data_IF_014910921117
#
_entry.id   IF_014910921117
#
_cell.length_a   1.000
_cell.length_b   1.000
_cell.length_c   1.000
_cell.angle_alpha   90.00
_cell.angle_beta   90.00
_cell.angle_gamma   90.00
#
_symmetry.space_group_name_H-M   'P 1'
#
loop_
_entity.id
_entity.type
_entity.pdbx_description
1 polymer ?
#
# COMPACT_ATOMS: atom_id res chain seq x y z
N UNK A 1 -17.45 0.14 -14.26
CA UNK A 1 -17.62 -1.17 -13.17
C UNK A 1 -17.10 0.25 -11.69
N UNK A 2 -17.37 -0.53 -10.71
CA UNK A 2 -16.57 0.51 -9.39
C UNK A 2 -15.59 -0.28 -9.28
N UNK A 3 -14.77 0.46 -8.98
CA UNK A 3 -13.15 0.16 -8.76
C UNK A 3 -13.63 -0.34 -7.27
N UNK A 4 -12.27 -1.26 -6.87
CA UNK A 4 -12.80 -2.59 -6.59
C UNK A 4 -11.57 -2.31 -4.91
N UNK A 5 -11.31 -2.17 -3.66
CA UNK A 5 -10.42 -2.05 -2.90
C UNK A 5 -9.34 -3.47 -3.06
N UNK A 6 -8.66 -3.33 -3.60
CA UNK A 6 -7.10 -4.31 -3.83
C UNK A 6 -7.05 -4.61 -2.44
N UNK A 7 -6.11 -3.90 -1.28
CA UNK A 7 -5.67 -3.99 -0.14
C UNK A 7 -5.34 -2.86 0.66
N UNK A 8 -5.30 -2.80 2.06
CA UNK A 8 -4.90 -2.23 2.93
C UNK A 8 -3.60 -2.12 3.48
N UNK A 9 -2.86 -0.84 4.15
CA UNK A 9 -1.64 -1.02 4.53
C UNK A 9 -1.22 -0.60 5.69
N UNK A 10 -0.87 -1.75 6.60
CA UNK A 10 -1.14 -1.90 7.56
C UNK A 10 0.51 -1.27 8.54
N UNK A 11 0.60 -0.50 9.18
CA UNK A 11 1.90 -0.11 9.82
C UNK A 11 1.74 -1.02 11.02
N UNK A 12 3.22 -1.51 11.07
CA UNK A 12 3.65 -2.28 12.64
C UNK A 12 4.81 -2.38 13.11
N UNK A 13 4.82 -2.38 14.52
CA UNK A 13 6.16 -2.38 14.80
C UNK A 13 6.26 -3.68 15.84
N UNK A 14 5.67 -4.51 15.24
CA UNK A 14 5.67 -6.12 15.81
C UNK A 14 4.70 -6.87 14.70
N UNK A 15 5.94 -6.65 13.32
CA UNK A 15 4.81 -7.32 12.14
C UNK A 15 5.01 -8.79 12.24
N UNK A 16 6.20 -9.36 13.04
CA UNK A 16 5.81 -10.84 12.67
C UNK A 16 4.73 -11.32 13.86
N UNK A 17 4.62 -10.66 14.73
CA UNK A 17 3.69 -11.13 15.62
C UNK A 17 1.91 -10.80 14.98
N UNK A 18 2.09 -9.87 14.11
CA UNK A 18 0.92 -9.33 13.36
C UNK A 18 0.24 -10.11 12.54
N UNK A 19 1.59 -10.91 11.71
CA UNK A 19 1.32 -11.40 11.01
C UNK A 19 0.76 -12.86 10.86
N UNK A 20 1.70 -13.64 12.41
CA UNK A 20 0.89 -15.02 12.94
C UNK A 20 -0.47 -14.64 13.46
N UNK A 21 -1.13 -13.65 13.58
CA UNK A 21 -2.13 -13.25 14.36
C UNK A 21 -3.13 -13.35 13.12
N UNK A 22 -2.76 -12.74 11.83
CA UNK A 22 -3.59 -13.08 10.46
C UNK A 22 -3.46 -14.53 9.63
N UNK A 23 -2.48 -14.96 9.92
CA UNK A 23 -2.23 -16.70 9.67
C UNK A 23 -3.13 -17.85 10.79
N UNK A 24 -2.67 -17.08 11.79
CA UNK A 24 -3.52 -18.17 12.49
C UNK A 24 -4.94 -18.03 13.54
N UNK A 25 -5.16 -16.99 13.14
CA UNK A 25 -6.39 -16.28 13.83
C UNK A 25 -6.93 -15.79 12.40
N UNK A 26 -6.68 -15.06 11.85
CA UNK A 26 -7.99 -14.78 10.75
C UNK A 26 -7.87 -15.70 9.60
N UNK A 27 -7.01 -16.95 9.10
CA UNK A 27 -7.20 -17.31 8.42
C UNK A 27 -6.42 -17.23 6.92
N UNK A 28 -5.87 -15.99 6.95
CA UNK A 28 -5.10 -15.67 5.66
C UNK A 28 -3.77 -16.29 5.45
N UNK A 29 -3.49 -16.37 4.02
CA UNK A 29 -2.75 -17.02 3.95
C UNK A 29 -1.22 -15.80 3.20
N UNK A 30 -0.05 -15.87 3.43
CA UNK A 30 1.13 -15.41 2.94
C UNK A 30 1.03 -15.57 1.66
N UNK A 31 1.18 -14.28 0.86
CA UNK A 31 0.60 -14.35 -0.74
C UNK A 31 2.22 -14.22 -0.81
N UNK A 32 2.73 -13.09 -0.71
CA UNK A 32 4.02 -12.38 -1.40
C UNK A 32 4.79 -12.02 0.08
N UNK A 33 6.30 -11.36 -0.31
CA UNK A 33 7.00 -10.64 0.90
C UNK A 33 7.57 -9.99 -0.41
N UNK A 34 8.00 -8.47 0.02
CA UNK A 34 9.04 -7.68 -0.55
C UNK A 34 9.10 -6.67 0.04
N UNK A 35 10.69 -6.59 -0.83
CA UNK A 35 11.57 -5.58 0.10
C UNK A 35 11.16 -3.75 -0.81
N UNK A 36 10.31 -2.46 -0.21
CA UNK A 36 10.22 -1.94 -0.15
C UNK A 36 11.18 -0.81 -0.41
N UNK A 37 11.59 0.08 -1.39
CA UNK A 37 12.91 1.04 -1.34
C UNK A 37 12.32 2.26 -0.61
N UNK A 38 13.28 2.83 0.21
CA UNK A 38 12.85 4.34 0.83
C UNK A 38 12.42 5.51 -0.25
N UNK A 39 13.03 5.34 -1.43
CA UNK A 39 12.40 6.63 -1.93
C UNK A 39 11.15 6.20 -2.39
N UNK A 40 10.67 5.01 -2.03
CA UNK A 40 8.85 4.64 -2.60
C UNK A 40 8.11 5.59 -1.20
N UNK A 41 8.82 5.25 -0.02
CA UNK A 41 7.82 5.84 1.27
C UNK A 41 7.92 7.10 1.40
N UNK A 42 9.08 7.91 0.80
CA UNK A 42 9.24 9.35 0.95
C UNK A 42 7.79 10.06 0.10
N UNK A 43 7.89 8.98 -1.43
CA UNK A 43 6.82 10.07 -2.07
C UNK A 43 5.42 9.68 -1.78
N UNK A 44 5.09 8.26 -1.01
CA UNK A 44 3.79 8.33 -1.02
C UNK A 44 3.50 8.30 0.61
N UNK A 45 4.19 8.03 1.01
CA UNK A 45 3.96 8.16 3.12
C UNK A 45 4.18 9.30 3.39
N UNK A 46 5.22 9.93 2.99
CA UNK A 46 5.76 11.03 3.62
C UNK A 46 7.44 10.90 4.51
N UNK A 47 7.74 9.86 4.20
CA UNK A 47 8.53 9.35 5.23
C UNK A 47 10.04 10.14 5.10
N UNK A 48 10.75 10.32 6.11
CA UNK A 48 12.27 10.57 5.60
C UNK A 48 12.87 9.95 5.04
N UNK A 49 14.22 10.01 4.60
CA UNK A 49 15.23 9.19 3.67
C UNK A 49 15.39 7.78 4.68
N UNK A 50 15.29 6.67 3.94
CA UNK A 50 15.49 5.66 4.67
C UNK A 50 16.21 4.15 4.08
N UNK A 51 16.88 3.25 4.50
CA UNK A 51 17.20 2.25 3.63
C UNK A 51 15.57 1.10 2.92
N UNK A 52 14.23 1.70 3.62
CA UNK A 52 13.22 1.39 2.99
C UNK A 52 12.58 0.28 4.29
N UNK A 53 11.59 -0.46 3.89
CA UNK A 53 10.82 -1.81 4.52
C UNK A 53 10.55 -2.96 4.05
N UNK A 54 10.41 -3.93 4.55
CA UNK A 54 9.93 -5.51 4.35
C UNK A 54 8.52 -5.26 4.29
N UNK A 55 7.59 -5.65 3.34
CA UNK A 55 6.19 -5.39 3.44
C UNK A 55 5.67 -7.23 3.28
N UNK A 56 4.97 -7.45 3.84
CA UNK A 56 4.09 -8.99 3.72
C UNK A 56 2.87 -8.66 3.14
N UNK A 57 2.21 -9.56 2.11
CA UNK A 57 1.09 -9.40 1.73
C UNK A 57 0.27 -10.60 1.75
N UNK A 58 -0.81 -10.41 2.48
CA UNK A 58 -1.48 -11.57 2.91
C UNK A 58 -3.31 -11.56 2.78
N UNK A 59 -4.05 -12.79 2.35
CA UNK A 59 -5.04 -12.72 1.99
C UNK A 59 -5.73 -13.82 1.88
N UNK A 60 -6.93 -14.37 1.37
CA UNK A 60 -7.71 -15.54 0.38
C UNK A 60 -7.58 -15.59 -0.70
N UNK A 61 -7.54 -14.16 -0.91
CA UNK A 61 -8.22 -14.37 -2.62
C UNK A 61 -7.19 -12.83 -3.65
N UNK A 62 -7.95 -12.41 -4.79
CA UNK A 62 -6.91 -11.48 -5.54
C UNK A 62 -6.96 -10.08 -4.81
N UNK A 63 -8.30 -10.19 -3.98
CA UNK A 63 -8.48 -8.76 -3.45
C UNK A 63 -8.80 -8.90 -2.31
N UNK A 64 -9.41 -7.83 -1.41
CA UNK A 64 -9.49 -8.16 0.20
C UNK A 64 -8.20 -8.01 1.12
N UNK A 65 -6.74 -7.54 0.61
CA UNK A 65 -5.44 -8.12 1.17
C UNK A 65 -5.31 -7.12 2.24
N UNK A 66 -4.37 -8.21 3.22
CA UNK A 66 -3.77 -6.83 4.10
C UNK A 66 -2.04 -6.76 3.54
N UNK A 67 -1.86 -5.82 3.47
CA UNK A 67 -0.03 -5.36 3.68
C UNK A 67 0.79 -4.74 4.72
N UNK A 68 1.42 -5.74 5.35
CA UNK A 68 1.81 -5.85 6.98
C UNK A 68 3.21 -4.76 6.79
N UNK A 69 3.23 -3.61 6.51
CA UNK A 69 4.77 -2.61 6.56
C UNK A 69 5.33 -2.61 7.74
N UNK A 70 6.10 -3.59 7.98
CA UNK A 70 7.41 -3.47 8.96
C UNK A 70 8.17 -2.64 9.14
N UNK A 71 7.75 -1.21 9.60
CA UNK A 71 8.51 -0.03 9.87
C UNK A 71 9.73 -0.26 10.99
N UNK A 72 10.61 -0.39 10.37
CA UNK A 72 12.23 0.25 10.69
C UNK A 72 12.05 0.51 11.94
N UNK A 73 12.97 0.00 12.77
CA UNK A 73 12.76 0.99 13.85
C UNK A 73 13.28 1.80 14.59
N UNK A 74 14.11 3.01 13.77
CA UNK A 74 14.72 3.89 13.79
C UNK A 74 13.74 5.11 13.39
N UNK A 75 12.28 4.15 11.92
CA UNK A 75 11.47 5.36 12.06
C UNK A 75 10.28 5.21 12.93
N UNK A 76 10.07 4.73 13.53
CA UNK A 76 8.33 4.32 14.30
C UNK A 76 8.01 5.47 15.37
N UNK A 77 8.97 6.47 15.87
CA UNK A 77 8.75 7.39 16.29
C UNK A 77 7.58 8.76 15.04
N UNK A 78 8.05 8.16 13.54
CA UNK A 78 7.29 9.35 12.52
C UNK A 78 6.26 8.48 11.99
N UNK A 79 6.51 7.06 12.42
CA UNK A 79 5.39 5.89 11.57
C UNK A 79 4.99 5.10 12.62
N UNK A 80 3.91 5.61 12.79
CA UNK A 80 2.97 4.70 13.98
C UNK A 80 2.29 4.02 13.63
N UNK A 81 1.74 2.89 14.41
CA UNK A 81 0.96 1.59 14.36
C UNK A 81 -0.14 1.85 13.32
N UNK A 82 -0.79 1.47 13.00
CA UNK A 82 -2.13 1.44 12.60
C UNK A 82 -1.93 2.11 11.12
N UNK A 83 -3.51 2.00 9.96
CA UNK A 83 -3.84 2.45 8.85
C UNK A 83 -2.55 3.17 8.71
N UNK A 84 -2.06 3.07 7.27
CA UNK A 84 -1.35 3.28 6.26
C UNK A 84 -2.04 3.97 4.94
N UNK A 85 -2.55 3.34 4.27
CA UNK A 85 -3.19 3.54 3.36
C UNK A 85 -4.34 2.76 3.10
N UNK A 86 -5.04 3.08 1.89
CA UNK A 86 -6.13 2.08 1.19
C UNK A 86 -5.41 2.54 0.03
N UNK A 87 -6.14 1.03 -1.24
CA UNK A 87 -5.18 0.79 -2.40
C UNK A 87 -6.28 0.35 -3.19
N UNK A 88 -7.15 0.71 -3.98
CA UNK A 88 -7.56 0.65 -4.74
C UNK A 88 -7.42 0.21 -6.59
N UNK A 89 -7.95 -1.05 -6.91
CA UNK A 89 -7.42 -1.41 -8.18
C UNK A 89 -8.47 -1.17 -9.19
N UNK A 90 -8.34 -0.25 -10.22
CA UNK A 90 -9.17 0.48 -11.22
C UNK A 90 -8.61 -0.04 -13.07
N UNK A 91 -9.88 -0.12 -13.13
CA UNK A 91 -9.79 -0.46 -14.95
C UNK A 91 -10.10 0.58 -15.83
N UNK A 92 -9.90 1.85 -14.85
CA UNK A 92 -10.16 3.25 -16.01
C UNK A 92 -9.21 4.14 -15.32
N UNK A 93 -7.85 4.27 -15.43
CA UNK A 93 -7.27 4.93 -14.76
C UNK A 93 -7.24 6.34 -14.88
N UNK A 94 -7.50 6.49 -15.63
CA UNK A 94 -7.26 8.11 -16.35
C UNK A 94 -9.01 8.65 -15.64
N UNK A 95 -10.02 8.06 -16.13
CA UNK A 95 -11.30 8.43 -15.47
C UNK A 95 -10.93 8.81 -14.17
N UNK A 96 -10.52 7.67 -13.20
CA UNK A 96 -10.75 7.70 -11.25
C UNK A 96 -9.42 9.03 -11.60
N UNK A 97 -8.18 9.39 -11.70
CA UNK A 97 -7.83 10.01 -11.51
C UNK A 97 -8.56 11.48 -11.87
N UNK A 98 -9.53 11.68 -13.17
CA UNK A 98 -9.96 13.19 -13.54
C UNK A 98 -10.89 13.35 -12.38
N UNK A 99 -11.57 12.26 -11.56
CA UNK A 99 -12.64 12.44 -10.80
C UNK A 99 -11.88 12.59 -9.22
N UNK A 100 -10.82 12.25 -9.01
CA UNK A 100 -10.21 12.19 -7.88
C UNK A 100 -9.74 13.93 -7.32
N UNK A 101 -9.32 14.53 -8.56
CA UNK A 101 -9.25 16.12 -8.47
C UNK A 101 -10.31 17.15 -8.43
N UNK A 102 -11.76 16.49 -8.27
CA UNK A 102 -12.79 16.75 -8.03
C UNK A 102 -12.89 16.92 -6.32
N UNK A 103 -12.21 16.08 -5.89
CA UNK A 103 -12.30 15.63 -4.18
C UNK A 103 -11.39 16.16 -3.48
N UNK A 104 -9.84 15.65 -3.85
CA UNK A 104 -8.44 15.65 -3.48
C UNK A 104 -7.52 16.99 -3.98
N UNK A 105 -6.94 17.50 -3.52
CA UNK A 105 -6.07 18.49 -3.73
C UNK A 105 -4.85 18.46 -3.69
N UNK A 106 -4.22 16.93 -3.89
CA UNK A 106 -2.64 16.29 -4.10
C UNK A 106 -2.67 14.82 -5.11
N UNK A 107 -3.61 15.22 -6.26
CA UNK A 107 -3.48 13.62 -6.96
C UNK A 107 -2.19 14.09 -7.55
N UNK A 108 -1.34 13.14 -7.36
CA UNK A 108 -0.15 12.98 -8.17
C UNK A 108 0.28 11.15 -8.91
N UNK A 109 0.64 11.27 -9.92
CA UNK A 109 0.86 10.00 -10.90
C UNK A 109 2.45 9.86 -9.95
N UNK A 110 2.48 8.37 -9.58
CA UNK A 110 3.83 7.74 -9.41
C UNK A 110 3.93 6.99 -10.54
N UNK A 111 5.50 7.01 -10.64
CA UNK A 111 6.07 6.11 -11.37
C UNK A 111 7.05 5.26 -10.69
N UNK A 112 6.46 4.20 -10.55
CA UNK A 112 7.36 3.14 -9.51
C UNK A 112 8.56 2.26 -10.13
N UNK A 113 9.05 2.87 -11.27
CA UNK A 113 10.03 2.00 -12.31
C UNK A 113 9.90 0.45 -12.20
N UNK A 114 8.52 -0.08 -11.86
CA UNK A 114 8.13 -1.24 -12.15
C UNK A 114 7.49 -1.41 -13.64
N UNK A 115 7.64 -2.51 -14.47
CA UNK A 115 6.51 -2.34 -15.36
C UNK A 115 5.60 -3.05 -15.52
N UNK A 116 4.62 -2.26 -16.27
CA UNK A 116 2.96 -2.87 -15.85
C UNK A 116 2.27 -2.54 -14.31
N UNK A 117 2.92 -1.58 -14.04
CA UNK A 117 2.22 -1.03 -12.47
C UNK A 117 2.04 0.56 -12.89
N UNK A 118 0.74 0.79 -12.74
CA UNK A 118 0.36 2.48 -13.12
C UNK A 118 -0.14 2.92 -11.66
N UNK A 119 0.32 3.98 -10.98
CA UNK A 119 -0.40 4.63 -9.69
C UNK A 119 -0.59 5.72 -10.00
N UNK A 120 -1.81 6.13 -8.99
CA UNK A 120 -2.01 7.84 -8.60
C UNK A 120 -1.91 7.80 -7.29
N UNK A 121 -1.87 8.45 -6.54
CA UNK A 121 -1.96 8.96 -4.86
C UNK A 121 -2.68 10.51 -4.75
N UNK A 122 -3.74 10.17 -3.99
CA UNK A 122 -4.11 11.26 -3.03
C UNK A 122 -4.47 11.15 -1.78
N UNK A 123 -5.05 12.46 -1.09
CA UNK A 123 -4.99 12.29 0.67
C UNK A 123 -6.66 12.43 0.55
N UNK A 124 -7.38 11.90 0.86
CA UNK A 124 -8.49 12.17 1.83
C UNK A 124 -8.70 11.65 3.64
N UNK A 125 -9.61 12.52 4.01
CA UNK A 125 -9.68 12.72 5.33
C UNK A 125 -8.16 12.28 6.08
N UNK A 126 -7.34 12.53 5.79
CA UNK A 126 -5.54 12.26 6.48
C UNK A 126 -5.30 10.88 6.05
N UNK A 127 -5.94 10.22 4.79
CA UNK A 127 -5.42 9.25 4.88
C UNK A 127 -4.65 8.81 3.10
N UNK A 128 -4.01 8.03 2.78
CA UNK A 128 -3.09 8.26 1.69
C UNK A 128 -3.61 7.47 1.01
N UNK A 129 -4.40 7.61 -0.09
CA UNK A 129 -5.35 6.55 -1.05
C UNK A 129 -4.32 6.58 -2.49
N UNK A 130 -4.22 5.35 -2.86
CA UNK A 130 -3.50 4.69 -4.01
C UNK A 130 -4.80 3.58 -4.75
N UNK A 131 -4.66 4.14 -5.98
CA UNK A 131 -5.30 3.53 -7.29
C UNK A 131 -4.23 3.42 -8.53
N UNK A 132 -4.22 1.92 -8.50
CA UNK A 132 -3.63 1.26 -9.62
C UNK A 132 -4.16 0.53 -10.27
N UNK A 133 -3.70 1.17 -11.76
CA UNK A 133 -4.68 0.89 -13.24
C UNK A 133 -4.34 -0.31 -13.80
N UNK A 134 -2.86 -0.97 -13.29
CA UNK A 134 -2.54 -2.36 -13.67
C UNK A 134 -1.81 -2.55 -12.34
N UNK A 135 -1.82 -4.10 -12.40
CA UNK A 135 -0.97 -4.71 -10.65
C UNK A 135 -0.36 -5.95 -11.62
N UNK A 136 0.76 -6.11 -11.50
CA UNK A 136 1.44 -7.03 -11.64
C UNK A 136 2.20 -7.83 -10.23
N UNK A 137 1.73 -8.74 -9.69
CA UNK A 137 2.34 -9.32 -8.27
C UNK A 137 3.54 -9.50 -8.53
N UNK A 138 4.70 -9.90 -7.58
CA UNK A 138 5.98 -9.84 -7.94
C UNK A 138 6.29 -11.58 -8.33
N UNK A 139 7.44 -11.37 -9.36
CA UNK A 139 7.20 -12.86 -9.48
C UNK A 139 7.80 -13.94 -8.20
N UNK A 140 7.10 -14.90 -7.74
CA UNK A 140 7.99 -15.95 -6.68
C UNK A 140 9.21 -16.68 -7.34
#
# INVERSE_FOLDING_TARGET
>A
LPNQLHHVVMRSHSAAAFIAFLTDVAGMTVQYELRVPGPVFEATLGWPPSDGADVTILGSGDTGLIEVLDVPENLRDVAPEGLAALSFLTDDFEGSKERAKGHASDVTVFDTGMSGVDLFFCTMGGVPVEFMGSYAPPEA
#
